data_IF_632898378072
#
_entry.id   IF_632898378072
#
_cell.length_a   1.000
_cell.length_b   1.000
_cell.length_c   1.000
_cell.angle_alpha   90.00
_cell.angle_beta   90.00
_cell.angle_gamma   90.00
#
_symmetry.space_group_name_H-M   'P 1'
#
loop_
_entity.id
_entity.type
_entity.pdbx_description
1 polymer ?
#
# COMPACT_ATOMS: atom_id res chain seq x y z
N UNK A 1 -25.39 -27.65 -11.46
CA UNK A 1 -24.31 -27.82 -11.35
C UNK A 1 -22.93 -26.82 -12.13
N UNK A 2 -22.81 -26.21 -12.34
CA UNK A 2 -21.73 -25.40 -13.50
C UNK A 2 -20.38 -26.16 -12.94
N UNK A 3 -19.65 -26.13 -14.15
CA UNK A 3 -18.51 -27.20 -13.85
C UNK A 3 -17.39 -26.20 -13.55
N UNK A 4 -16.80 -25.76 -12.20
CA UNK A 4 -16.04 -25.30 -11.57
C UNK A 4 -14.81 -25.31 -12.38
N UNK A 5 -14.30 -24.32 -12.52
CA UNK A 5 -13.13 -24.39 -13.88
C UNK A 5 -11.45 -24.82 -12.82
N UNK A 6 -10.57 -25.74 -13.00
CA UNK A 6 -9.79 -26.04 -12.44
C UNK A 6 -8.63 -24.48 -12.22
N UNK A 7 -8.99 -23.44 -12.12
CA UNK A 7 -8.53 -21.74 -12.07
C UNK A 7 -9.30 -22.21 -10.94
N UNK A 8 -10.79 -21.73 -10.49
CA UNK A 8 -11.47 -21.43 -9.79
C UNK A 8 -10.85 -22.17 -8.42
N UNK A 9 -11.17 -23.85 -8.21
CA UNK A 9 -10.45 -24.57 -7.22
C UNK A 9 -9.60 -23.83 -7.11
N UNK A 10 -8.20 -23.64 -7.77
CA UNK A 10 -6.98 -23.77 -7.24
C UNK A 10 -7.13 -22.05 -6.78
N UNK A 11 -7.71 -20.88 -6.83
CA UNK A 11 -7.72 -19.64 -6.46
C UNK A 11 -8.43 -20.38 -4.98
N UNK A 12 -9.61 -20.44 -4.71
CA UNK A 12 -9.98 -20.68 -3.28
C UNK A 12 -8.89 -21.61 -2.57
N UNK A 13 -8.44 -22.59 -2.67
CA UNK A 13 -7.93 -23.15 -1.85
C UNK A 13 -6.13 -22.61 -1.31
N UNK A 14 -5.69 -21.61 -2.35
CA UNK A 14 -4.41 -21.05 -2.11
C UNK A 14 -4.98 -19.60 -1.21
N UNK A 15 -5.92 -19.13 -1.80
CA UNK A 15 -6.89 -18.21 -0.57
C UNK A 15 -6.96 -18.90 0.76
N UNK A 16 -7.36 -19.60 0.92
CA UNK A 16 -7.63 -20.68 2.55
C UNK A 16 -6.51 -20.94 2.81
N UNK A 17 -4.86 -21.61 2.24
CA UNK A 17 -3.91 -21.66 2.53
C UNK A 17 -3.26 -20.56 3.46
N UNK A 18 -3.02 -19.41 2.49
CA UNK A 18 -2.58 -18.42 2.60
C UNK A 18 -3.07 -18.02 3.71
N UNK A 19 -4.60 -17.82 4.08
CA UNK A 19 -5.23 -17.33 5.01
C UNK A 19 -4.22 -18.11 6.59
N UNK A 20 -4.60 -20.02 6.22
CA UNK A 20 -4.28 -20.52 7.69
C UNK A 20 -2.97 -20.65 7.60
N UNK A 21 -2.22 -20.23 6.53
CA UNK A 21 -0.45 -20.13 6.80
C UNK A 21 -0.08 -19.36 8.24
N UNK A 22 -1.38 -17.72 7.72
CA UNK A 22 -0.84 -16.50 8.85
C UNK A 22 -1.39 -16.50 9.88
N UNK A 23 -2.49 -17.67 10.17
CA UNK A 23 -3.27 -18.20 11.59
C UNK A 23 -4.36 -17.09 11.85
N UNK A 24 -4.92 -16.52 10.62
CA UNK A 24 -5.85 -15.72 10.36
C UNK A 24 -6.92 -16.57 9.93
N UNK A 25 -8.32 -16.11 11.36
CA UNK A 25 -9.46 -16.71 11.02
C UNK A 25 -10.39 -16.02 9.87
N UNK A 26 -11.37 -16.40 9.26
CA UNK A 26 -12.25 -16.20 8.47
C UNK A 26 -13.26 -14.88 8.41
N UNK A 27 -12.85 -14.55 10.00
CA UNK A 27 -13.36 -13.22 10.75
C UNK A 27 -12.26 -12.17 10.02
N UNK A 28 -10.92 -12.55 10.76
CA UNK A 28 -9.95 -11.49 10.85
C UNK A 28 -9.64 -11.67 8.90
N UNK A 29 -9.54 -12.26 8.43
CA UNK A 29 -9.59 -11.89 7.30
C UNK A 29 -10.66 -10.83 6.04
N UNK A 30 -12.06 -11.34 7.01
CA UNK A 30 -13.00 -10.28 6.37
C UNK A 30 -12.57 -8.90 7.13
N UNK A 31 -12.27 -8.65 8.29
CA UNK A 31 -12.06 -7.61 8.81
C UNK A 31 -10.85 -6.60 8.29
N UNK A 32 -9.96 -7.59 7.93
CA UNK A 32 -8.35 -6.91 6.66
C UNK A 32 -9.11 -7.04 5.60
N UNK A 33 -9.55 -7.34 4.91
CA UNK A 33 -10.22 -7.07 3.56
C UNK A 33 -11.21 -5.41 3.57
N UNK A 34 -12.04 -5.99 4.52
CA UNK A 34 -13.06 -4.31 5.14
C UNK A 34 -12.00 -2.98 5.12
N UNK A 35 -10.79 -3.10 5.93
CA UNK A 35 -9.96 -2.18 6.14
C UNK A 35 -9.21 -1.87 4.59
N UNK A 36 -9.03 -2.57 3.49
CA UNK A 36 -8.73 -2.62 2.05
C UNK A 36 -10.04 -2.08 1.60
N UNK A 37 -11.05 -1.58 2.12
CA UNK A 37 -12.07 -0.83 0.90
C UNK A 37 -13.13 -1.99 0.51
N UNK A 38 -12.93 -3.38 1.21
CA UNK A 38 -13.88 -4.24 0.36
C UNK A 38 -14.68 -4.97 1.43
N UNK A 39 -16.23 -3.42 1.13
CA UNK A 39 -16.90 -3.20 2.60
C UNK A 39 -18.01 -4.59 2.66
N UNK A 40 -18.06 -5.28 1.64
CA UNK A 40 -19.03 -6.18 1.35
C UNK A 40 -18.90 -7.68 2.11
N UNK A 41 -18.00 -7.56 2.61
CA UNK A 41 -17.05 -9.01 2.66
C UNK A 41 -17.07 -9.35 4.10
N UNK A 42 -17.65 -10.78 4.58
CA UNK A 42 -18.13 -10.77 5.56
C UNK A 42 -17.06 -12.60 5.96
N UNK A 43 -16.98 -12.77 7.40
CA UNK A 43 -16.57 -14.46 7.67
C UNK A 43 -17.17 -15.63 6.62
N UNK A 44 -18.63 -15.16 6.80
CA UNK A 44 -19.97 -16.06 5.95
C UNK A 44 -19.40 -16.29 4.41
N UNK A 45 -18.74 -15.15 3.75
CA UNK A 45 -18.47 -14.29 2.73
C UNK A 45 -17.06 -15.07 2.20
N UNK A 46 -15.91 -15.22 3.24
CA UNK A 46 -15.13 -15.91 3.24
C UNK A 46 -14.72 -17.53 3.16
N UNK A 47 -16.06 -17.77 3.80
CA UNK A 47 -16.03 -18.90 4.32
C UNK A 47 -16.59 -19.59 2.43
N UNK A 48 -17.78 -18.75 2.15
CA UNK A 48 -18.28 -19.80 0.67
C UNK A 48 -17.43 -19.24 -0.10
N UNK A 49 -16.57 -18.53 -0.49
CA UNK A 49 -15.35 -17.94 -1.34
C UNK A 49 -14.41 -19.93 -1.38
N UNK A 50 -14.49 -19.58 -0.13
CA UNK A 50 -12.93 -20.97 0.07
C UNK A 50 -13.93 -22.19 -0.09
N UNK A 51 -15.47 -22.15 0.41
CA UNK A 51 -15.98 -23.28 -0.57
C UNK A 51 -16.41 -23.62 -2.03
N UNK A 52 -16.01 -22.39 -2.53
CA UNK A 52 -16.29 -22.29 -4.04
C UNK A 52 -17.83 -22.08 -4.15
N UNK A 53 -18.79 -21.87 -3.18
CA UNK A 53 -20.22 -22.03 -3.30
C UNK A 53 -20.42 -20.24 -3.76
N UNK A 54 -19.59 -19.34 -3.60
CA UNK A 54 -19.66 -18.27 -4.31
C UNK A 54 -18.13 -17.66 -5.28
N UNK A 55 -18.32 -17.23 -6.21
CA UNK A 55 -17.51 -16.73 -7.27
C UNK A 55 -16.76 -15.38 -6.39
N UNK A 56 -15.59 -15.32 -6.90
CA UNK A 56 -15.21 -14.24 -6.37
C UNK A 56 -15.14 -12.78 -7.43
N UNK A 57 -15.17 -11.99 -7.12
CA UNK A 57 -14.99 -10.43 -7.49
C UNK A 57 -13.47 -9.53 -7.93
N UNK A 58 -13.12 -9.34 -8.82
CA UNK A 58 -11.72 -8.69 -9.46
C UNK A 58 -11.20 -7.89 -8.38
N UNK A 59 -11.91 -6.89 -7.35
CA UNK A 59 -11.31 -6.15 -6.77
C UNK A 59 -11.35 -7.13 -5.27
N UNK A 60 -12.07 -8.29 -4.98
CA UNK A 60 -11.70 -9.14 -3.75
C UNK A 60 -10.89 -9.66 -4.16
N UNK A 61 -10.54 -10.36 -5.43
CA UNK A 61 -9.11 -11.13 -5.84
C UNK A 61 -7.95 -10.09 -6.07
N UNK A 62 -7.62 -8.87 -6.35
CA UNK A 62 -6.80 -7.95 -5.98
C UNK A 62 -6.21 -7.57 -4.47
N UNK A 63 -7.30 -7.61 -3.90
CA UNK A 63 -7.15 -7.16 -2.56
C UNK A 63 -6.53 -8.27 -1.19
N UNK A 64 -6.87 -9.43 -2.33
CA UNK A 64 -5.99 -10.92 -1.49
C UNK A 64 -4.70 -11.23 -1.51
N UNK A 65 -4.76 -10.20 -2.99
CA UNK A 65 -3.84 -10.45 -3.57
C UNK A 65 -2.59 -9.76 -2.85
N UNK A 66 -2.87 -8.63 -2.39
CA UNK A 66 -2.27 -7.60 -1.91
C UNK A 66 -1.87 -7.78 -0.71
N UNK A 67 -2.70 -8.12 0.20
CA UNK A 67 -2.93 -8.80 1.83
C UNK A 67 -1.88 -9.75 1.71
N UNK A 68 -1.85 -10.76 0.45
CA UNK A 68 -1.03 -11.55 0.70
C UNK A 68 0.20 -11.33 0.49
N UNK A 69 0.52 -10.86 -0.30
CA UNK A 69 1.52 -10.30 -1.00
C UNK A 69 2.14 -11.14 -1.72
N UNK A 70 1.17 -11.86 -3.15
CA UNK A 70 1.49 -12.24 -3.93
C UNK A 70 0.90 -11.93 -4.97
N UNK A 71 1.26 -12.39 -6.06
CA UNK A 71 0.18 -11.76 -7.44
C UNK A 71 -1.25 -12.45 -7.30
N UNK A 72 -2.24 -12.39 -8.29
CA UNK A 72 -3.62 -12.79 -8.76
C UNK A 72 -3.00 -13.81 -9.44
N UNK A 73 -2.45 -13.87 -10.19
CA UNK A 73 -1.65 -14.83 -11.08
C UNK A 73 -1.40 -16.06 -10.29
N UNK A 74 -0.69 -15.32 -8.99
CA UNK A 74 -0.12 -16.41 -7.99
C UNK A 74 -1.34 -17.65 -7.41
N UNK A 75 -2.29 -16.41 -6.93
CA UNK A 75 -3.34 -17.24 -6.50
C UNK A 75 -4.47 -18.02 -7.16
N UNK A 76 -4.68 -17.35 -8.85
CA UNK A 76 -5.08 -18.57 -9.77
C UNK A 76 -4.40 -19.45 -10.17
N UNK A 77 -3.31 -19.96 -9.45
CA UNK A 77 -2.18 -21.02 -9.25
C UNK A 77 -1.28 -21.19 -10.96
N UNK A 78 -1.43 -20.18 -11.76
CA UNK A 78 -0.62 -20.31 -13.17
C UNK A 78 0.72 -20.22 -12.21
N UNK A 79 1.83 -20.81 -13.06
CA UNK A 79 3.17 -20.58 -12.99
C UNK A 79 3.70 -19.66 -12.54
N UNK A 80 3.72 -18.70 -11.65
CA UNK A 80 4.61 -17.70 -11.22
C UNK A 80 6.42 -18.12 -11.12
N UNK A 81 7.18 -17.84 -12.21
CA UNK A 81 8.46 -17.48 -12.22
C UNK A 81 8.97 -17.58 -10.42
N UNK A 82 10.04 -18.21 -9.75
CA UNK A 82 10.38 -17.73 -8.56
C UNK A 82 10.52 -16.37 -8.44
N UNK A 83 11.44 -16.12 -10.03
CA UNK A 83 11.84 -14.47 -10.33
C UNK A 83 10.32 -13.27 -10.06
N UNK A 84 9.27 -13.88 -10.51
CA UNK A 84 7.99 -12.92 -10.53
C UNK A 84 7.64 -12.92 -8.98
N UNK A 85 7.84 -14.01 -8.53
CA UNK A 85 7.13 -14.36 -6.99
C UNK A 85 8.28 -13.00 -5.70
N UNK A 86 9.48 -13.14 -6.39
CA UNK A 86 10.71 -11.83 -6.00
C UNK A 86 10.55 -10.69 -6.32
N UNK A 87 9.93 -10.40 -7.16
CA UNK A 87 9.51 -8.78 -8.24
C UNK A 87 8.52 -8.78 -7.38
N UNK A 88 7.43 -9.60 -7.08
CA UNK A 88 6.34 -9.25 -6.35
C UNK A 88 6.60 -8.82 -4.69
N UNK A 89 6.98 -9.21 -4.01
CA UNK A 89 7.92 -9.27 -2.62
C UNK A 89 8.77 -7.42 -2.95
N UNK A 90 9.15 -7.27 -3.69
CA UNK A 90 10.35 -6.42 -3.97
C UNK A 90 9.13 -4.79 -4.05
N UNK A 91 7.88 -5.12 -4.85
CA UNK A 91 6.82 -4.08 -4.85
C UNK A 91 6.41 -3.51 -3.40
N UNK A 92 5.67 -4.98 -3.26
CA UNK A 92 5.26 -4.69 -1.46
C UNK A 92 5.92 -4.37 -0.41
N UNK A 93 7.22 -4.28 -0.33
CA UNK A 93 8.06 -3.83 0.28
C UNK A 93 8.20 -2.49 -0.39
N UNK A 94 8.68 -1.98 -0.94
CA UNK A 94 8.22 -0.47 -1.63
C UNK A 94 7.08 0.42 -0.66
N UNK A 95 5.71 -1.11 -2.14
CA UNK A 95 4.37 0.16 -1.32
C UNK A 95 4.48 0.64 0.42
N UNK A 96 5.11 -0.51 0.90
CA UNK A 96 5.00 -0.34 2.50
C UNK A 96 5.42 0.54 2.75
N UNK A 97 6.83 0.47 2.83
CA UNK A 97 7.90 2.06 2.97
C UNK A 97 7.62 3.20 2.42
N UNK A 98 6.73 3.41 1.47
CA UNK A 98 6.51 4.29 0.94
C UNK A 98 5.06 4.75 1.59
N UNK A 99 4.12 3.78 1.96
CA UNK A 99 3.07 4.62 3.43
C UNK A 99 3.66 4.78 4.56
N UNK A 100 4.83 3.76 4.87
CA UNK A 100 5.18 5.03 6.27
C UNK A 100 5.65 6.07 6.08
N UNK A 101 6.79 6.54 4.86
CA UNK A 101 7.21 7.14 4.97
C UNK A 101 6.26 9.06 4.58
N UNK A 102 4.50 8.66 4.18
CA UNK A 102 4.02 9.30 3.64
C UNK A 102 3.43 9.75 5.28
N UNK A 103 3.10 9.08 6.01
CA UNK A 103 2.55 8.93 7.35
C UNK A 103 3.68 10.28 8.15
N UNK A 104 5.07 9.85 7.75
CA UNK A 104 6.17 10.77 8.72
C UNK A 104 5.97 11.99 8.00
N UNK A 105 5.98 12.29 6.62
CA UNK A 105 6.05 13.39 5.87
C UNK A 105 4.81 14.05 6.53
N UNK A 106 3.60 13.77 6.32
CA UNK A 106 2.24 14.15 7.04
C UNK A 106 2.80 14.54 8.31
N UNK A 107 3.34 14.13 9.49
CA UNK A 107 3.21 14.31 10.92
C UNK A 107 4.42 15.87 10.75
N UNK A 108 5.54 16.04 9.68
CA UNK A 108 6.80 16.51 9.77
C UNK A 108 5.76 17.81 9.15
N UNK A 109 5.28 17.81 8.22
CA UNK A 109 4.51 18.94 7.37
C UNK A 109 3.64 19.65 8.25
N UNK A 110 3.05 19.12 9.55
CA UNK A 110 2.18 19.59 10.12
C UNK A 110 3.33 20.49 11.46
N UNK A 111 3.83 19.56 11.69
CA UNK A 111 4.58 20.25 13.35
C UNK A 111 5.92 21.39 13.25
N UNK A 112 6.61 21.12 12.13
CA UNK A 112 7.63 22.13 11.21
C UNK A 112 6.96 23.69 11.68
N UNK A 113 6.36 23.69 10.97
CA UNK A 113 5.24 25.18 10.81
C UNK A 113 5.23 25.91 12.04
N UNK A 114 5.67 25.33 12.93
CA UNK A 114 5.55 26.11 14.60
C UNK A 114 7.24 26.59 15.11
N UNK A 115 8.05 25.60 14.13
CA UNK A 115 9.39 26.32 14.10
C UNK A 115 9.50 28.46 13.81
N UNK A 116 8.17 28.66 12.79
CA UNK A 116 8.09 30.11 12.58
C UNK A 116 7.73 31.17 13.69
N UNK A 117 7.34 30.49 14.80
CA UNK A 117 6.88 31.51 16.45
C UNK A 117 8.18 31.25 17.20
N UNK A 118 9.28 30.49 17.29
CA UNK A 118 10.48 30.13 17.86
C UNK A 118 11.42 31.06 18.02
N UNK A 119 12.15 31.89 19.03
CA UNK A 119 13.27 32.08 19.08
C UNK A 119 13.90 31.79 19.85
N UNK A 120 15.08 30.94 19.61
CA UNK A 120 16.29 30.58 19.36
C UNK A 120 17.35 30.51 18.78
N UNK A 121 18.87 30.16 19.57
CA UNK A 121 20.25 30.48 19.12
C UNK A 121 20.71 29.61 17.44
N UNK A 122 19.88 28.64 17.61
CA UNK A 122 20.40 28.02 16.57
C UNK A 122 18.88 27.83 15.48
N UNK A 123 18.24 28.45 15.39
CA UNK A 123 16.88 28.45 14.68
C UNK A 123 17.33 28.66 13.19
N UNK A 124 18.01 29.34 12.54
CA UNK A 124 18.63 28.67 10.87
C UNK A 124 18.76 27.73 10.73
N UNK A 125 19.77 26.78 11.34
CA UNK A 125 20.54 25.34 11.19
C UNK A 125 19.27 24.55 11.10
N UNK A 126 18.82 24.44 12.32
CA UNK A 126 17.47 24.13 12.64
C UNK A 126 16.15 23.23 11.52
N UNK A 127 15.69 24.94 10.93
CA UNK A 127 14.74 24.73 10.10
C UNK A 127 15.17 24.82 8.73
N UNK A 128 16.51 24.93 8.20
CA UNK A 128 17.54 24.29 6.63
C UNK A 128 17.69 22.44 7.65
N UNK A 129 17.82 22.47 8.52
CA UNK A 129 17.86 20.69 8.74
C UNK A 129 15.99 20.20 8.69
N UNK A 130 15.11 20.91 8.98
CA UNK A 130 13.79 20.17 8.93
C UNK A 130 13.61 20.75 7.41
N UNK A 131 13.80 21.05 6.32
CA UNK A 131 13.16 21.12 5.33
C UNK A 131 14.08 20.43 4.73
N UNK A 132 15.45 20.03 4.54
CA UNK A 132 15.85 18.94 4.20
C UNK A 132 15.72 17.75 4.78
N UNK A 133 14.87 17.41 5.34
CA UNK A 133 14.41 16.07 5.96
C UNK A 133 13.26 15.59 5.42
N UNK A 134 12.17 17.08 4.98
CA UNK A 134 10.62 16.56 4.45
C UNK A 134 11.54 16.54 2.70
N UNK A 135 12.47 16.90 2.64
CA UNK A 135 12.43 17.29 0.89
C UNK A 135 13.02 15.45 0.87
N UNK A 136 14.36 15.17 1.67
CA UNK A 136 14.64 14.03 1.54
C UNK A 136 13.58 13.03 1.44
N UNK A 137 12.22 12.74 2.57
CA UNK A 137 11.61 12.06 2.63
C UNK A 137 10.48 11.82 1.26
N UNK A 138 10.27 13.02 0.52
CA UNK A 138 9.21 13.18 -0.34
C UNK A 138 10.44 12.71 -1.71
N UNK A 139 11.46 12.51 -1.55
CA UNK A 139 12.59 12.15 -2.87
C UNK A 139 12.03 10.33 -3.09
N UNK A 140 12.58 10.01 -1.50
CA UNK A 140 12.26 8.75 -1.18
C UNK A 140 10.83 8.19 -1.21
N UNK A 141 9.88 8.90 -1.03
CA UNK A 141 8.38 8.04 -1.43
C UNK A 141 8.63 8.56 -3.14
N UNK A 142 8.72 9.59 -3.59
CA UNK A 142 8.83 9.64 -5.42
C UNK A 142 9.67 8.46 -5.92
N UNK A 143 11.01 7.93 -5.19
CA UNK A 143 11.75 6.91 -6.04
C UNK A 143 11.31 5.53 -5.41
N UNK A 144 10.09 5.56 -4.35
CA UNK A 144 9.55 4.02 -3.98
C UNK A 144 8.59 3.79 -5.02
N UNK A 145 7.83 4.96 -5.74
CA UNK A 145 6.79 4.86 -6.86
C UNK A 145 7.10 3.82 -7.83
N UNK A 146 8.04 4.20 -8.28
CA UNK A 146 8.69 3.66 -9.54
C UNK A 146 8.63 2.42 -9.48
N UNK A 147 9.48 1.93 -7.85
CA UNK A 147 9.76 0.38 -7.66
C UNK A 147 8.36 -0.07 -7.72
N UNK A 148 7.31 0.33 -6.90
CA UNK A 148 5.60 -0.24 -6.58
C UNK A 148 5.25 -0.47 -7.77
N UNK A 149 4.84 0.56 -8.66
CA UNK A 149 4.46 0.64 -9.97
C UNK A 149 4.92 0.74 -11.27
N UNK A 150 4.90 -0.38 -12.21
CA UNK A 150 5.69 -0.60 -13.72
C UNK A 150 5.13 0.76 -14.56
N UNK A 151 3.94 0.86 -14.23
CA UNK A 151 2.86 1.52 -15.07
C UNK A 151 3.48 2.80 -15.14
N UNK A 152 4.05 3.10 -14.13
CA UNK A 152 4.64 4.63 -14.18
C UNK A 152 5.71 5.34 -15.68
N UNK A 153 5.33 5.68 -16.46
CA UNK A 153 6.34 5.67 -17.30
C UNK A 153 7.22 6.15 -17.47
N UNK A 154 7.29 7.10 -16.49
CA UNK A 154 8.76 8.09 -15.74
C UNK A 154 8.94 8.43 -14.36
N UNK A 155 9.73 8.84 -13.41
CA UNK A 155 9.67 9.27 -12.44
C UNK A 155 8.83 10.66 -12.58
N UNK A 156 7.56 11.11 -12.19
CA UNK A 156 7.18 12.66 -12.08
C UNK A 156 8.16 13.24 -12.16
N UNK A 157 8.29 13.68 -13.35
CA UNK A 157 9.18 15.45 -13.09
C UNK A 157 8.23 16.38 -11.77
N UNK A 158 9.04 16.38 -10.95
CA UNK A 158 9.01 17.98 -9.70
C UNK A 158 8.18 18.70 -10.74
N UNK A 159 7.35 19.03 -9.92
CA UNK A 159 6.40 19.76 -10.25
C UNK A 159 6.36 20.67 -9.24
N UNK A 160 7.43 21.50 -8.88
CA UNK A 160 7.90 22.73 -7.86
C UNK A 160 6.68 23.77 -8.28
N UNK A 161 5.72 23.37 -7.01
CA UNK A 161 5.15 25.09 -6.46
C UNK A 161 5.96 24.96 -4.66
N UNK A 162 7.59 25.49 -4.90
CA UNK A 162 7.95 25.93 -3.71
C UNK A 162 6.60 26.81 -3.79
N UNK A 163 5.92 26.25 -1.88
CA UNK A 163 5.16 27.04 -1.51
C UNK A 163 5.41 28.57 -0.82
N UNK A 164 5.95 29.70 -1.79
CA UNK A 164 5.39 30.90 -0.84
C UNK A 164 4.21 31.03 -0.20
N UNK A 165 4.60 30.48 1.29
CA UNK A 165 3.49 30.59 2.21
C UNK A 165 4.61 31.66 3.25
N UNK A 166 5.07 32.93 2.28
CA UNK A 166 5.34 34.24 3.02
C UNK A 166 4.82 35.07 2.49
N UNK A 167 3.97 34.94 2.29
CA UNK A 167 3.05 36.55 1.99
C UNK A 167 1.83 36.86 3.13
N UNK A 168 2.67 38.29 4.30
CA UNK A 168 1.69 38.91 5.19
C UNK A 168 0.09 38.64 4.31
N UNK A 169 -0.78 38.58 6.02
CA UNK A 169 -1.80 38.94 6.33
C UNK A 169 -1.49 40.49 7.38
N UNK A 170 -0.88 41.21 7.35
CA UNK A 170 -0.83 42.09 7.92
C UNK A 170 -2.75 42.60 7.33
N UNK A 171 -3.12 42.86 8.54
CA UNK A 171 -4.31 43.97 9.02
C UNK A 171 -4.49 43.64 10.66
#
# INVERSE_FOLDING_TARGET
MGKQSSVETRFRERVKRERERRGLSQSDLAKQLSAKGIHSIYATTVAKIESGERAVRIDEAAALADLFGVSTDALMGRATTAERDRLYAVRDAALQARFTLGGISTTLINTFPELDGLEFDNREVVVAAAELAVDSIDAAITALLVVDDPTVPQMPQRSYKVSTYGKRSER
#
